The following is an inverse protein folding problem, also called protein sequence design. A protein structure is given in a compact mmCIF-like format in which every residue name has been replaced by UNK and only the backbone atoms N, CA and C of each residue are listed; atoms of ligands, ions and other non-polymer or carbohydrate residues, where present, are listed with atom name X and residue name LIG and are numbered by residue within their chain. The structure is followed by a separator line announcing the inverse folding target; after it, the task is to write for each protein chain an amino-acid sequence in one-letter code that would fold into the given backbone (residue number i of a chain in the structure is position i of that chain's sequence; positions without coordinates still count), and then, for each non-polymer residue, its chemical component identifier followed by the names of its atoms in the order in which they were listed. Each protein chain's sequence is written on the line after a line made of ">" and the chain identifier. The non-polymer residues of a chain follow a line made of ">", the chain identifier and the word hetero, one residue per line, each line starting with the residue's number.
data_IF_173130524080
#
_entry.id   IF_173130524080
#
_cell.length_a   1.000
_cell.length_b   1.000
_cell.length_c   1.000
_cell.angle_alpha   90.00
_cell.angle_beta   90.00
_cell.angle_gamma   90.00
#
_symmetry.space_group_name_H-M   'P 1'
#
loop_
_entity.id
_entity.type
_entity.pdbx_description
1 polymer ?
#
# COMPACT_ATOMS: atom_id res chain seq x y z
N UNK A 1 -7.60 -17.47 22.59
CA UNK A 1 -7.21 -17.22 21.12
C UNK A 1 -7.31 -15.76 20.76
N UNK A 2 -6.12 -14.88 20.37
CA UNK A 2 -6.10 -13.63 19.77
C UNK A 2 -6.19 -13.57 17.95
N UNK A 3 -7.48 -13.82 17.45
CA UNK A 3 -7.51 -14.18 15.75
C UNK A 3 -7.85 -13.22 15.72
N UNK A 4 -9.12 -12.13 15.60
CA UNK A 4 -9.99 -11.46 15.18
C UNK A 4 -8.38 -10.12 14.98
N UNK A 5 -7.80 -9.80 15.88
CA UNK A 5 -7.25 -8.30 15.32
C UNK A 5 -6.28 -8.63 14.83
N UNK A 6 -5.59 -9.65 14.44
CA UNK A 6 -4.13 -10.16 13.74
C UNK A 6 -5.07 -10.03 11.73
N UNK A 7 -6.33 -10.39 11.80
CA UNK A 7 -7.07 -10.60 10.59
C UNK A 7 -7.36 -8.99 10.33
N UNK A 8 -7.41 -8.45 11.11
CA UNK A 8 -8.22 -6.72 10.75
C UNK A 8 -6.85 -5.89 10.24
N UNK A 9 -5.46 -6.27 10.72
CA UNK A 9 -3.96 -6.04 10.59
C UNK A 9 -3.63 -6.11 9.01
N UNK A 10 -3.46 -7.18 8.93
CA UNK A 10 -3.47 -8.06 7.61
C UNK A 10 -4.49 -7.73 6.60
N UNK A 11 -5.75 -7.39 6.59
CA UNK A 11 -6.46 -7.05 5.75
C UNK A 11 -6.38 -5.22 5.41
N UNK A 12 -6.46 -4.40 6.57
CA UNK A 12 -5.66 -3.07 6.40
C UNK A 12 -4.92 -3.03 5.82
N UNK A 13 -3.71 -3.43 6.06
CA UNK A 13 -2.09 -3.77 5.19
C UNK A 13 -2.05 -4.24 3.90
N UNK A 14 -3.07 -4.97 3.17
CA UNK A 14 -3.22 -5.34 2.01
C UNK A 14 -4.10 -4.31 0.97
N UNK A 15 -5.29 -3.39 2.06
CA UNK A 15 -6.28 -2.42 1.33
C UNK A 15 -4.89 -1.70 1.16
N UNK A 16 -4.06 -1.02 2.08
CA UNK A 16 -3.33 -0.24 1.52
C UNK A 16 -2.21 0.20 1.43
N UNK A 17 -1.74 -1.25 1.23
CA UNK A 17 -0.76 -1.68 -0.59
C UNK A 17 -1.82 -1.75 -1.83
N UNK A 18 -2.82 -1.63 -1.82
CA UNK A 18 -3.59 -1.82 -3.10
C UNK A 18 -4.34 -0.42 -3.76
N UNK A 19 -4.24 0.66 -2.36
CA UNK A 19 -4.53 1.94 -2.44
C UNK A 19 -3.23 3.22 -2.97
N UNK A 20 -1.97 2.21 -2.51
CA UNK A 20 -0.48 3.24 -2.87
C UNK A 20 -0.48 2.68 -4.12
N UNK A 21 -1.06 1.17 -4.47
CA UNK A 21 -0.64 1.08 -6.24
C UNK A 21 -1.15 1.83 -6.87
N UNK A 22 -2.55 2.38 -6.41
CA UNK A 22 -3.12 2.92 -7.38
C UNK A 22 -2.83 4.49 -7.73
N UNK A 23 -2.32 5.00 -6.41
CA UNK A 23 -1.46 6.57 -6.30
C UNK A 23 -0.96 6.55 -7.64
N UNK A 24 0.35 5.31 -7.00
CA UNK A 24 1.76 5.33 -7.86
C UNK A 24 1.10 5.35 -9.99
N UNK A 25 0.06 4.61 -10.11
CA UNK A 25 -0.48 4.29 -11.16
C UNK A 25 -0.80 5.59 -12.26
N UNK A 26 -1.59 6.03 -11.20
CA UNK A 26 -1.65 7.80 -11.57
C UNK A 26 -1.37 8.56 -11.73
N UNK A 27 0.32 8.30 -11.31
CA UNK A 27 1.00 9.33 -11.35
C UNK A 27 1.00 10.46 -10.11
N UNK A 28 -0.28 9.93 -8.49
CA UNK A 28 -0.58 11.33 -8.07
C UNK A 28 0.74 11.30 -6.95
N UNK A 29 0.51 12.88 -6.02
CA UNK A 29 1.80 12.73 -5.27
C UNK A 29 1.61 11.91 -4.20
N UNK A 30 2.61 11.17 -3.32
CA UNK A 30 2.30 10.50 -2.00
C UNK A 30 1.59 11.25 -0.88
N UNK A 31 1.59 12.08 -0.96
CA UNK A 31 0.38 12.91 0.12
C UNK A 31 -1.12 12.84 -0.28
N UNK A 32 -1.23 12.45 -1.27
CA UNK A 32 -2.84 12.12 -1.75
C UNK A 32 -3.08 10.88 -1.13
N UNK A 33 -2.66 10.21 -0.20
CA UNK A 33 -2.61 9.05 0.26
C UNK A 33 -3.39 9.55 1.93
N UNK A 34 -2.53 10.77 2.36
CA UNK A 34 -3.05 11.21 3.52
C UNK A 34 -4.80 11.95 3.50
N UNK A 35 -4.29 12.57 2.38
CA UNK A 35 -6.06 13.06 1.66
C UNK A 35 -7.25 11.96 1.73
N UNK A 36 -6.97 10.47 1.06
CA UNK A 36 -7.90 9.70 1.04
C UNK A 36 -7.71 8.80 2.25
N UNK A 37 -7.17 8.66 3.00
CA UNK A 37 -7.40 8.99 4.76
C UNK A 37 -8.74 8.75 5.31
N UNK A 38 -8.30 10.61 4.98
CA UNK A 38 -9.21 11.36 5.45
C UNK A 38 -10.62 11.20 4.72
N UNK A 39 -10.84 11.10 3.69
CA UNK A 39 -11.81 11.10 2.95
C UNK A 39 -12.73 9.68 3.60
N UNK A 40 -11.68 8.49 3.63
CA UNK A 40 -12.40 6.97 4.12
C UNK A 40 -12.77 7.09 5.74
N UNK A 41 -12.13 8.29 6.37
CA UNK A 41 -12.98 7.93 7.92
C UNK A 41 -13.89 8.78 8.26
N UNK A 42 -13.95 10.21 7.58
CA UNK A 42 -14.92 11.00 7.23
C UNK A 42 -16.52 10.07 7.36
N UNK A 43 -16.08 9.17 5.87
CA UNK A 43 -17.39 8.17 4.99
C UNK A 43 -17.61 6.92 6.21
N UNK A 44 -16.65 6.41 7.06
CA UNK A 44 -16.59 5.61 7.88
C UNK A 44 -17.59 5.97 8.66
N UNK A 45 -17.56 7.01 9.62
CA UNK A 45 -17.45 7.70 10.69
C UNK A 45 -19.12 8.03 10.35
N UNK A 46 -19.63 8.03 9.22
CA UNK A 46 -20.93 8.66 9.16
C UNK A 46 -22.06 7.43 8.93
N UNK A 47 -21.07 6.76 7.74
CA UNK A 47 -22.09 5.24 6.81
C UNK A 47 -21.79 4.22 7.83
N UNK A 48 -20.94 4.12 8.84
CA UNK A 48 -20.62 2.52 9.46
C UNK A 48 -19.82 3.13 10.34
N UNK A 49 -20.37 3.33 12.15
CA UNK A 49 -19.62 4.24 12.62
C UNK A 49 -19.34 2.51 13.84
N UNK A 50 -19.59 1.46 13.61
CA UNK A 50 -19.09 0.52 14.80
C UNK A 50 -17.96 -0.18 13.74
N UNK A 51 -17.71 0.12 12.25
CA UNK A 51 -16.95 -0.44 11.53
C UNK A 51 -15.62 0.40 11.48
N UNK A 52 -15.64 2.12 11.71
CA UNK A 52 -14.92 3.15 11.83
C UNK A 52 -13.53 2.55 12.07
N UNK A 53 -12.98 2.12 13.49
CA UNK A 53 -11.78 1.53 14.10
C UNK A 53 -11.30 0.82 13.05
N UNK A 54 -11.82 -0.17 12.19
CA UNK A 54 -10.95 -0.85 11.12
C UNK A 54 -10.91 -0.05 9.96
N UNK A 55 -11.65 0.71 9.44
CA UNK A 55 -10.35 1.85 8.99
C UNK A 55 -9.13 2.76 9.20
N UNK A 56 -9.20 3.08 10.60
CA UNK A 56 -8.20 3.64 11.25
C UNK A 56 -7.21 2.98 11.10
N UNK A 57 -6.99 1.57 10.98
CA UNK A 57 -6.08 0.69 11.08
C UNK A 57 -5.25 0.87 9.56
N UNK A 58 -5.99 1.29 8.62
CA UNK A 58 -5.32 1.73 7.06
C UNK A 58 -4.37 2.22 7.10
N UNK A 59 -2.71 2.24 6.79
CA UNK A 59 -1.79 3.23 7.14
C UNK A 59 -1.51 3.76 5.84
N UNK A 60 -1.72 5.01 5.72
CA UNK A 60 -1.74 5.62 4.08
C UNK A 60 -0.95 7.10 4.40
N UNK A 61 -0.78 7.47 5.58
CA UNK A 61 0.52 8.65 5.71
C UNK A 61 1.74 8.58 4.45
N UNK A 62 1.93 9.91 4.11
CA UNK A 62 2.75 9.85 3.29
C UNK A 62 4.06 8.88 2.80
N UNK A 63 4.79 8.85 4.17
CA UNK A 63 6.12 8.02 4.45
C UNK A 63 5.64 6.12 4.19
N UNK A 64 4.74 6.15 4.63
CA UNK A 64 4.18 4.34 4.56
C UNK A 64 4.08 4.54 2.79
N UNK A 65 3.13 5.17 2.05
CA UNK A 65 2.69 5.08 0.91
C UNK A 65 3.83 5.23 -0.25
N UNK A 66 4.92 5.83 0.41
CA UNK A 66 6.31 6.42 -0.28
C UNK A 66 7.24 4.82 -0.28
N UNK A 67 7.32 4.82 0.97
CA UNK A 67 7.85 3.21 1.46
C UNK A 67 7.55 1.54 0.87
N UNK A 68 5.77 1.98 0.81
CA UNK A 68 5.43 1.10 -0.32
C UNK A 68 4.83 0.91 -1.30
N UNK A 69 5.36 2.10 -2.09
CA UNK A 69 5.52 2.20 -3.51
C UNK A 69 6.85 1.86 -4.51
N UNK A 70 7.72 2.25 -3.00
CA UNK A 70 9.16 2.24 -3.32
C UNK A 70 9.74 0.19 -3.14
N UNK A 71 8.83 -0.42 -2.26
CA UNK A 71 8.90 -1.90 -2.34
C UNK A 71 8.66 -2.55 -3.08
N UNK A 72 7.38 -1.75 -4.12
CA UNK A 72 7.00 -2.25 -4.98
C UNK A 72 7.80 -2.41 -6.39
N UNK A 73 8.18 -0.88 -6.26
CA UNK A 73 9.64 -0.82 -7.30
C UNK A 73 10.37 -1.27 -7.02
N UNK A 74 11.21 -1.91 -6.02
CA UNK A 74 12.29 -2.21 -5.13
C UNK A 74 11.98 -3.90 -5.84
N UNK A 75 10.85 -4.51 -6.31
CA UNK A 75 10.79 -5.93 -6.72
C UNK A 75 10.67 -6.08 -7.73
N UNK A 76 11.06 -4.91 -8.81
CA UNK A 76 11.05 -4.44 -10.46
C UNK A 76 12.34 -3.96 -10.46
N UNK A 77 12.80 -3.56 -9.61
CA UNK A 77 14.07 -3.20 -9.49
C UNK A 77 14.99 -4.37 -9.71
N UNK A 78 14.76 -5.21 -8.49
CA UNK A 78 15.67 -6.58 -8.45
C UNK A 78 15.57 -7.82 -9.55
N UNK A 79 13.94 -7.78 -9.86
CA UNK A 79 14.05 -8.92 -11.30
C UNK A 79 14.35 -8.21 -12.54
N UNK A 80 14.40 -6.47 -13.01
CA UNK A 80 15.32 -6.24 -14.00
C UNK A 80 16.69 -5.85 -13.64
N UNK A 81 17.18 -6.16 -12.74
CA UNK A 81 18.80 -6.46 -12.69
C UNK A 81 19.21 -7.97 -12.83
N UNK A 82 18.11 -9.10 -12.34
CA UNK A 82 18.00 -10.04 -12.53
C UNK A 82 18.00 -10.70 -13.83
N UNK A 83 17.26 -10.14 -14.64
CA UNK A 83 16.92 -10.34 -15.53
C UNK A 83 18.07 -9.97 -16.63
N UNK A 84 18.45 -8.38 -16.64
CA UNK A 84 19.62 -8.12 -16.94
C UNK A 84 21.14 -8.82 -17.44
N UNK A 85 21.55 -9.32 -15.56
CA UNK A 85 22.57 -10.46 -15.54
C UNK A 85 22.29 -11.96 -16.53
N UNK A 86 21.33 -12.50 -16.24
CA UNK A 86 20.90 -13.71 -17.10
C UNK A 86 20.99 -13.25 -18.39
N UNK A 87 20.56 -12.55 -19.35
CA UNK A 87 20.98 -12.10 -20.67
C UNK A 87 22.30 -11.75 -20.89
N UNK A 88 23.26 -10.82 -19.88
CA UNK A 88 24.59 -10.90 -20.11
C UNK A 88 25.23 -12.09 -19.85
N UNK A 89 25.15 -13.53 -18.96
CA UNK A 89 25.48 -14.67 -18.68
C UNK A 89 25.04 -15.41 -19.64
N UNK A 90 24.11 -15.34 -20.72
CA UNK A 90 24.10 -16.04 -21.87
C UNK A 90 24.65 -15.68 -23.26
N UNK A 91 25.18 -14.51 -23.93
CA UNK A 91 25.91 -13.88 -24.58
C UNK A 91 27.32 -14.07 -24.60
N UNK A 92 27.99 -14.64 -23.53
CA UNK A 92 29.59 -15.32 -23.71
C UNK A 92 29.36 -16.67 -23.06
#
# INVERSE_FOLDING_TARGET
>A
MFTKPIQDLETATEVSLKISRMIAKRSRPFNDGDFLKQCIEIAAKKMCPEAAKKFEKIQLNRMTTQRRIMSLSGNITDVFIEVNWMKKLKLN
#
